data_IF_249768995354
#
_entry.id   IF_249768995354
#
_cell.length_a   1.000
_cell.length_b   1.000
_cell.length_c   1.000
_cell.angle_alpha   90.00
_cell.angle_beta   90.00
_cell.angle_gamma   90.00
#
_symmetry.space_group_name_H-M   'P 1'
#
loop_
_entity.id
_entity.type
_entity.pdbx_description
1 polymer ?
#
# COMPACT_ATOMS: atom_id res chain seq x y z
N UNK A 1 -0.25 -29.71 -0.65
CA UNK A 1 -0.14 -29.01 -1.95
C UNK A 1 -1.79 -29.62 -2.79
N UNK A 2 -2.12 -30.95 -2.77
CA UNK A 2 -3.36 -31.60 -3.70
C UNK A 2 -4.49 -30.95 -2.85
N UNK A 3 -4.70 -30.40 -1.82
CA UNK A 3 -5.74 -29.58 -1.08
C UNK A 3 -5.93 -28.27 -1.71
N UNK A 4 -5.24 -28.16 -2.01
CA UNK A 4 -5.21 -26.16 -2.99
C UNK A 4 -5.59 -26.67 -4.50
N UNK A 5 -6.29 -27.82 -4.39
CA UNK A 5 -6.75 -27.80 -6.12
C UNK A 5 -7.79 -28.83 -6.17
N UNK A 6 -8.33 -29.18 -4.43
CA UNK A 6 -9.53 -29.80 -4.78
C UNK A 6 -10.88 -29.31 -5.64
N UNK A 7 -11.70 -30.05 -5.90
CA UNK A 7 -12.79 -29.28 -6.85
C UNK A 7 -13.68 -28.75 -5.63
N UNK A 8 -14.11 -28.98 -4.16
CA UNK A 8 -14.66 -28.26 -3.46
C UNK A 8 -14.12 -27.06 -3.39
N UNK A 9 -14.43 -26.01 -3.63
CA UNK A 9 -14.19 -24.48 -2.68
C UNK A 9 -13.89 -24.59 -1.24
N UNK A 10 -14.62 -25.37 -0.11
CA UNK A 10 -14.75 -25.40 1.06
C UNK A 10 -13.20 -26.06 1.60
N UNK A 11 -13.15 -26.98 0.71
CA UNK A 11 -11.53 -27.72 0.82
C UNK A 11 -10.11 -27.29 0.60
N UNK A 12 -10.36 -26.22 -0.76
CA UNK A 12 -9.28 -25.10 -0.84
C UNK A 12 -8.92 -24.14 -0.04
N UNK A 13 -10.20 -23.61 0.71
CA UNK A 13 -10.53 -22.44 1.34
C UNK A 13 -9.74 -22.93 2.78
N UNK A 14 -10.60 -24.38 3.46
CA UNK A 14 -9.86 -24.61 4.72
C UNK A 14 -8.50 -24.98 4.34
N UNK A 15 -7.81 -25.56 2.95
CA UNK A 15 -6.37 -25.58 3.47
C UNK A 15 -5.87 -24.01 3.24
N UNK A 16 -6.20 -23.09 2.44
CA UNK A 16 -5.35 -21.69 2.54
C UNK A 16 -5.41 -21.52 4.30
N UNK A 17 -6.31 -21.54 4.60
CA UNK A 17 -6.75 -21.13 6.12
C UNK A 17 -5.66 -21.55 6.75
N UNK A 18 -5.58 -23.27 6.94
CA UNK A 18 -4.37 -23.74 7.40
C UNK A 18 -3.13 -23.17 7.09
N UNK A 19 -2.64 -23.30 5.85
CA UNK A 19 -1.42 -22.84 5.55
C UNK A 19 -1.24 -21.43 6.32
N UNK A 20 -2.10 -20.91 6.50
CA UNK A 20 -1.58 -19.22 6.82
C UNK A 20 -1.78 -19.38 8.61
N UNK A 21 -2.14 -20.27 8.86
CA UNK A 21 -2.12 -20.27 10.48
C UNK A 21 -0.97 -20.93 10.77
N UNK A 22 -0.87 -22.05 10.05
CA UNK A 22 0.93 -22.89 9.99
C UNK A 22 1.98 -22.16 10.33
N UNK A 23 1.64 -20.76 9.27
CA UNK A 23 3.15 -19.91 9.04
C UNK A 23 4.44 -20.96 8.29
N UNK A 24 3.86 -22.25 7.59
CA UNK A 24 4.99 -22.37 6.60
C UNK A 24 4.87 -21.68 5.62
N UNK A 25 6.06 -20.96 5.37
CA UNK A 25 6.27 -19.91 4.11
C UNK A 25 6.82 -21.08 2.87
N UNK A 26 7.25 -21.95 2.93
CA UNK A 26 7.15 -22.79 1.54
C UNK A 26 5.42 -22.94 0.84
N UNK A 27 4.42 -23.21 1.49
CA UNK A 27 2.97 -22.86 1.40
C UNK A 27 3.21 -21.63 -0.01
N UNK A 28 3.60 -20.47 0.47
CA UNK A 28 3.34 -19.14 -0.02
C UNK A 28 3.75 -18.93 -2.38
N UNK A 29 4.83 -20.16 -2.82
CA UNK A 29 4.34 -20.35 -3.99
C UNK A 29 2.87 -21.17 -4.45
N UNK A 30 2.90 -21.87 -3.75
CA UNK A 30 1.25 -22.91 -3.97
C UNK A 30 0.19 -21.81 -3.46
N UNK A 31 0.02 -20.98 -2.52
CA UNK A 31 -0.94 -19.89 -2.44
C UNK A 31 -0.80 -18.84 -3.35
N UNK A 32 0.09 -18.39 -4.06
CA UNK A 32 0.38 -17.37 -4.92
C UNK A 32 -0.39 -18.11 -6.15
N UNK A 33 -0.07 -19.07 -6.55
CA UNK A 33 -0.53 -20.21 -7.69
C UNK A 33 -2.42 -20.03 -8.33
N UNK A 34 -2.59 -20.33 -6.67
CA UNK A 34 -4.01 -20.34 -6.33
C UNK A 34 -4.41 -18.97 -6.62
N UNK A 35 -3.78 -18.22 -5.89
CA UNK A 35 -4.59 -16.73 -6.24
C UNK A 35 -4.71 -16.27 -7.23
N UNK A 36 -3.99 -16.49 -8.63
CA UNK A 36 -3.59 -16.31 -9.90
C UNK A 36 -4.91 -16.97 -10.49
N UNK A 37 -5.38 -17.91 -10.26
CA UNK A 37 -6.31 -19.18 -10.60
C UNK A 37 -7.78 -18.88 -10.66
N UNK A 38 -7.69 -18.95 -9.43
CA UNK A 38 -9.11 -19.12 -8.14
C UNK A 38 -10.17 -17.84 -9.03
N UNK A 39 -11.12 -18.17 -8.39
CA UNK A 39 -12.35 -17.82 -8.91
C UNK A 39 -13.13 -17.56 -7.45
N UNK A 40 -13.38 -18.26 -6.96
CA UNK A 40 -14.11 -18.43 -5.75
C UNK A 40 -14.00 -17.64 -4.72
N UNK A 41 -14.85 -16.67 -4.45
CA UNK A 41 -14.36 -15.17 -3.43
C UNK A 41 -13.89 -15.65 -2.36
N UNK A 42 -14.63 -17.01 -1.67
CA UNK A 42 -14.38 -17.13 -0.05
C UNK A 42 -13.07 -17.96 -0.33
N UNK A 43 -12.64 -18.53 -1.21
CA UNK A 43 -10.55 -18.89 -1.17
C UNK A 43 -9.96 -17.99 -1.64
N UNK A 44 -10.68 -16.93 -2.43
CA UNK A 44 -9.51 -15.59 -2.33
C UNK A 44 -9.57 -15.17 -1.69
N UNK A 45 -10.47 -14.89 -0.74
CA UNK A 45 -9.74 -14.41 0.77
C UNK A 45 -9.23 -14.66 1.14
N UNK A 46 -9.23 -16.23 1.58
CA UNK A 46 -8.73 -17.06 2.17
C UNK A 46 -7.03 -16.94 1.96
N UNK A 47 -6.74 -17.31 0.54
CA UNK A 47 -5.90 -17.17 0.18
C UNK A 47 -5.12 -15.86 0.35
N UNK A 48 -5.43 -15.12 0.18
CA UNK A 48 -5.01 -13.21 0.26
C UNK A 48 -4.47 -12.97 1.98
N UNK A 49 -5.21 -13.10 2.85
CA UNK A 49 -5.14 -13.13 4.41
C UNK A 49 -4.11 -14.58 4.54
N UNK A 50 -3.76 -15.53 3.83
CA UNK A 50 -2.64 -16.21 4.21
C UNK A 50 -1.21 -16.03 3.55
N UNK A 51 -1.86 -15.55 2.31
CA UNK A 51 -0.18 -14.59 1.86
C UNK A 51 0.18 -13.75 3.15
N UNK A 52 -0.45 -13.03 3.27
CA UNK A 52 -0.38 -11.75 4.16
C UNK A 52 0.43 -12.05 5.48
N UNK A 53 -0.24 -13.20 5.97
CA UNK A 53 0.19 -13.89 7.49
C UNK A 53 1.79 -14.35 7.29
N UNK A 54 1.75 -15.02 6.11
CA UNK A 54 3.41 -15.68 5.21
C UNK A 54 3.91 -14.47 5.16
N UNK A 55 3.82 -13.44 4.64
CA UNK A 55 4.31 -12.29 4.43
C UNK A 55 5.16 -12.62 3.50
N UNK A 56 4.16 -12.88 2.29
CA UNK A 56 4.67 -13.22 0.79
C UNK A 56 4.27 -11.97 0.11
N UNK A 57 5.93 -10.95 0.06
CA UNK A 57 5.80 -10.06 -1.04
C UNK A 57 5.43 -9.43 -2.35
N UNK A 58 6.14 -10.87 -2.68
CA UNK A 58 5.62 -11.46 -3.63
C UNK A 58 4.32 -11.90 -4.51
N UNK A 59 3.30 -11.58 -3.42
CA UNK A 59 2.10 -11.70 -3.84
C UNK A 59 1.30 -10.40 -4.27
N UNK A 60 2.33 -8.96 -3.86
CA UNK A 60 1.70 -7.46 -4.15
C UNK A 60 0.96 -7.71 -5.27
N UNK A 61 1.49 -8.24 -6.37
CA UNK A 61 0.97 -7.31 -8.04
C UNK A 61 -0.46 -8.51 -8.12
N UNK A 62 -0.64 -9.97 -7.70
CA UNK A 62 -1.37 -10.24 -8.01
C UNK A 62 -2.62 -10.05 -7.12
N UNK A 63 -2.27 -9.49 -6.19
CA UNK A 63 -3.17 -8.94 -4.82
C UNK A 63 -3.91 -7.52 -5.24
N UNK A 64 -3.05 -6.72 -6.20
CA UNK A 64 -3.12 -5.36 -6.42
C UNK A 64 -4.26 -6.01 -7.85
N UNK A 65 -3.58 -6.22 -8.44
CA UNK A 65 -4.77 -6.62 -9.53
C UNK A 65 -6.39 -7.15 -9.46
N UNK A 66 -6.09 -7.75 -7.94
CA UNK A 66 -7.69 -8.31 -7.86
C UNK A 66 -8.31 -7.02 -6.97
N UNK A 67 -7.97 -6.17 -6.15
CA UNK A 67 -8.04 -5.05 -5.82
C UNK A 67 -8.68 -3.83 -6.85
N UNK A 68 -8.43 -3.98 -7.94
CA UNK A 68 -8.27 -2.96 -8.90
C UNK A 68 -9.29 -3.74 -9.63
N UNK A 69 -9.71 -4.87 -10.09
CA UNK A 69 -10.00 -5.23 -11.45
C UNK A 69 -11.25 -6.43 -11.22
N UNK A 70 -10.81 -7.02 -9.49
CA UNK A 70 -12.06 -8.02 -9.63
C UNK A 70 -13.53 -7.67 -9.86
N UNK A 71 -14.43 -8.50 -10.86
CA UNK A 71 -16.13 -7.90 -10.48
C UNK A 71 -16.57 -8.52 -9.31
N UNK A 72 -15.77 -9.21 -8.10
CA UNK A 72 -16.31 -9.11 -6.78
C UNK A 72 -16.10 -8.02 -6.25
N UNK A 73 -16.69 -7.05 -5.53
CA UNK A 73 -17.03 -5.97 -4.36
C UNK A 73 -16.04 -6.16 -3.05
N UNK A 74 -16.35 -7.44 -2.43
CA UNK A 74 -15.73 -8.56 -1.35
C UNK A 74 -14.51 -8.84 -1.80
N UNK A 75 -14.08 -9.25 -2.46
CA UNK A 75 -12.82 -9.87 -3.34
C UNK A 75 -11.58 -8.05 -2.84
N UNK A 76 -12.40 -7.31 -4.00
CA UNK A 76 -11.64 -6.13 -4.06
C UNK A 76 -11.31 -5.53 -2.52
N UNK A 77 -12.20 -5.45 -1.76
CA UNK A 77 -12.18 -5.13 -0.25
C UNK A 77 -11.11 -5.62 0.38
N UNK A 78 -11.28 -7.42 0.29
CA UNK A 78 -10.18 -7.54 1.22
C UNK A 78 -8.99 -8.08 0.77
N UNK A 79 -8.43 -8.19 -0.68
CA UNK A 79 -7.30 -7.66 -1.16
C UNK A 79 -6.98 -6.10 -0.81
N UNK A 80 -7.31 -5.29 -0.24
CA UNK A 80 -7.11 -4.07 0.04
C UNK A 80 -6.29 -4.26 1.85
N UNK A 81 -7.31 -4.96 2.62
CA UNK A 81 -6.98 -5.34 3.68
C UNK A 81 -5.81 -6.13 3.86
N UNK A 82 -5.56 -7.02 2.87
CA UNK A 82 -4.50 -8.24 3.21
C UNK A 82 -3.34 -7.64 2.51
N UNK A 83 -3.35 -6.55 1.52
CA UNK A 83 -2.52 -5.63 1.09
C UNK A 83 -1.64 -4.71 2.31
N UNK A 84 -2.92 -3.89 2.98
CA UNK A 84 -2.78 -2.87 3.94
C UNK A 84 -1.97 -3.66 5.32
N UNK A 85 -2.15 -5.08 5.69
CA UNK A 85 -2.11 -5.98 6.41
C UNK A 85 -0.37 -6.73 6.31
N UNK A 86 -0.12 -6.85 5.04
CA UNK A 86 1.10 -7.26 4.31
C UNK A 86 2.34 -6.14 4.69
N UNK A 87 1.66 -5.00 3.72
CA UNK A 87 2.94 -3.76 3.73
C UNK A 87 2.94 -2.83 4.49
N UNK A 88 1.82 -2.64 5.38
CA UNK A 88 2.02 -2.22 6.19
C UNK A 88 2.26 -2.59 7.91
N UNK A 89 2.58 -3.57 8.24
CA UNK A 89 2.74 -4.34 9.16
C UNK A 89 1.72 -4.77 10.74
N UNK A 90 0.72 -3.92 10.22
CA UNK A 90 -0.11 -3.56 11.20
C UNK A 90 -2.07 -4.11 10.43
N UNK A 91 -2.85 -5.07 11.54
CA UNK A 91 -4.23 -5.44 11.01
C UNK A 91 -5.10 -4.61 11.93
N UNK A 92 -4.58 -2.84 11.92
CA UNK A 92 -6.35 -2.18 12.68
C UNK A 92 -6.44 -1.04 10.86
N UNK A 93 -6.00 -1.51 9.72
CA UNK A 93 -6.06 -1.04 8.52
C UNK A 93 -8.16 -1.24 8.50
N UNK A 94 -8.29 -2.51 9.05
CA UNK A 94 -9.58 -2.49 8.37
C UNK A 94 -10.33 -1.60 9.58
N UNK A 95 -10.14 -1.81 10.72
CA UNK A 95 -11.12 -0.29 11.56
C UNK A 95 -10.81 0.89 10.74
N UNK A 96 -9.43 1.10 10.69
CA UNK A 96 -9.69 2.11 10.30
C UNK A 96 -10.57 2.96 9.00
N UNK A 97 -10.34 2.41 8.12
CA UNK A 97 -10.68 1.88 6.37
C UNK A 97 -12.88 1.89 6.79
N UNK A 98 -12.66 1.11 7.44
CA UNK A 98 -14.65 1.02 8.03
C UNK A 98 -15.09 1.88 9.18
N UNK A 99 -13.78 3.13 10.04
CA UNK A 99 -14.30 4.17 10.56
C UNK A 99 -14.77 5.32 9.28
N UNK A 100 -13.64 5.81 8.32
CA UNK A 100 -13.66 6.51 7.19
C UNK A 100 -14.68 6.61 6.42
N UNK A 101 -15.12 5.41 6.02
CA UNK A 101 -16.27 5.56 5.36
C UNK A 101 -17.46 6.02 5.85
N UNK A 102 -17.56 6.04 7.44
CA UNK A 102 -18.89 7.03 7.93
C UNK A 102 -18.40 8.11 8.50
N UNK A 103 -17.32 8.72 8.41
CA UNK A 103 -16.41 10.16 8.51
C UNK A 103 -15.53 9.82 7.80
N UNK A 104 -15.65 10.73 6.39
CA UNK A 104 -14.71 10.61 5.54
C UNK A 104 -13.64 11.62 5.86
N UNK A 105 -12.12 11.11 5.60
CA UNK A 105 -11.16 12.11 5.42
C UNK A 105 -10.40 12.00 7.17
N UNK A 106 -11.34 11.40 8.14
CA UNK A 106 -11.29 11.39 9.44
C UNK A 106 -9.14 9.83 9.83
N UNK A 107 -9.59 8.89 9.06
CA UNK A 107 -8.94 8.16 8.91
C UNK A 107 -7.59 8.57 8.19
N UNK A 108 -7.82 9.73 7.14
CA UNK A 108 -6.72 10.16 6.00
C UNK A 108 -6.00 11.04 7.24
N UNK A 109 -6.80 12.05 7.81
CA UNK A 109 -6.05 13.57 8.24
C UNK A 109 -5.35 12.45 9.54
N UNK A 110 -6.07 11.42 10.39
CA UNK A 110 -4.91 10.82 11.36
C UNK A 110 -3.59 10.23 11.09
N UNK A 111 -3.58 9.58 9.59
CA UNK A 111 -2.23 9.09 8.90
C UNK A 111 -1.42 10.61 8.27
N UNK A 112 -1.80 11.41 8.06
CA UNK A 112 -1.37 12.52 7.65
C UNK A 112 -0.63 13.50 8.58
N UNK A 113 -1.43 13.17 10.13
CA UNK A 113 -0.82 14.01 11.41
C UNK A 113 0.80 13.07 11.44
N UNK A 114 0.57 11.95 11.60
CA UNK A 114 1.59 11.14 11.88
C UNK A 114 2.51 10.88 10.31
N UNK A 115 2.47 11.46 9.38
CA UNK A 115 3.56 11.62 8.51
C UNK A 115 4.28 13.16 8.79
N UNK A 116 3.33 14.02 8.85
CA UNK A 116 3.66 15.19 8.69
C UNK A 116 4.82 15.16 10.22
N UNK A 117 5.09 14.25 11.48
CA UNK A 117 5.35 14.30 12.29
C UNK A 117 6.59 13.42 12.00
N UNK A 118 6.68 12.53 11.45
CA UNK A 118 7.82 11.75 10.05
C UNK A 118 9.19 12.91 9.82
N UNK A 119 8.11 13.39 9.00
CA UNK A 119 8.87 14.43 8.13
C UNK A 119 9.76 15.65 8.67
N UNK A 120 9.00 16.14 9.95
CA UNK A 120 9.73 16.81 11.16
C UNK A 120 10.70 16.15 11.91
N UNK A 121 10.80 14.43 12.25
CA UNK A 121 11.75 13.99 12.99
C UNK A 121 12.95 14.06 11.81
N UNK A 122 12.82 12.98 10.52
CA UNK A 122 13.68 13.50 9.82
C UNK A 122 14.60 14.67 8.94
N UNK A 123 13.96 15.58 9.21
CA UNK A 123 15.05 17.13 8.96
C UNK A 123 15.83 17.71 10.41
N UNK A 124 15.58 17.04 11.68
CA UNK A 124 16.27 16.82 12.40
C UNK A 124 17.53 15.87 12.40
N UNK A 125 17.47 14.38 11.94
CA UNK A 125 18.48 13.58 11.86
C UNK A 125 19.84 14.91 10.89
N UNK A 126 20.82 14.78 11.37
CA UNK A 126 22.06 15.38 11.19
C UNK A 126 22.98 14.04 10.79
N UNK A 127 23.44 13.36 9.83
CA UNK A 127 24.36 12.48 9.54
C UNK A 127 25.84 13.67 9.47
N UNK A 128 27.32 13.00 10.18
CA UNK A 128 28.35 13.96 9.94
C UNK A 128 28.61 14.43 8.89
N UNK A 129 28.43 13.86 7.34
CA UNK A 129 28.54 14.01 6.12
C UNK A 129 27.22 14.72 5.40
N UNK A 130 27.10 16.07 5.47
CA UNK A 130 25.77 17.41 5.23
C UNK A 130 26.12 17.96 4.04
N UNK A 131 26.08 17.98 2.68
CA UNK A 131 25.51 19.06 1.71
C UNK A 131 24.66 19.77 1.83
N UNK A 132 23.58 19.54 2.25
CA UNK A 132 22.26 20.67 2.43
C UNK A 132 22.22 21.56 3.66
N UNK A 133 21.54 22.46 3.28
CA UNK A 133 21.48 23.81 4.47
C UNK A 133 20.52 23.50 5.35
N UNK A 134 20.49 23.93 6.34
CA UNK A 134 19.29 24.10 7.29
C UNK A 134 17.97 24.54 6.68
N UNK A 135 18.50 25.38 6.11
CA UNK A 135 17.18 25.88 5.55
C UNK A 135 16.31 25.27 4.37
N UNK A 136 17.44 24.40 3.35
CA UNK A 136 16.60 23.55 2.21
C UNK A 136 15.81 23.38 3.64
N UNK A 137 16.36 21.72 3.98
CA UNK A 137 15.74 21.10 4.98
C UNK A 137 14.25 21.80 5.63
N UNK A 138 14.19 22.62 6.09
CA UNK A 138 13.18 23.46 6.20
C UNK A 138 12.19 23.70 5.35
N UNK A 139 12.44 24.45 4.00
CA UNK A 139 11.93 24.24 2.82
C UNK A 139 11.11 23.25 2.27
N UNK A 140 11.96 22.41 2.38
CA UNK A 140 11.77 20.60 1.74
C UNK A 140 10.35 20.41 3.05
N UNK A 141 10.57 19.68 4.42
CA UNK A 141 9.14 19.92 5.20
C UNK A 141 8.12 21.03 4.71
N UNK A 142 8.59 22.30 4.46
CA UNK A 142 7.11 23.03 4.48
C UNK A 142 6.79 22.45 3.59
N UNK A 143 7.20 22.12 2.22
CA UNK A 143 6.57 21.60 0.70
C UNK A 143 5.68 20.26 1.55
N UNK A 144 6.53 19.38 1.80
CA UNK A 144 5.52 18.06 2.10
C UNK A 144 4.47 18.45 3.47
N UNK A 145 4.48 19.56 3.84
CA UNK A 145 3.04 19.93 5.20
C UNK A 145 2.00 20.26 3.97
N UNK A 146 2.50 21.14 3.36
CA UNK A 146 1.48 22.16 1.97
C UNK A 146 1.11 20.70 1.38
N UNK A 147 1.79 19.88 0.75
CA UNK A 147 1.76 18.68 -0.37
C UNK A 147 0.56 17.95 0.21
N UNK A 148 0.36 17.99 1.70
CA UNK A 148 -0.42 16.89 2.68
C UNK A 148 -1.85 17.82 3.00
N UNK A 149 -2.13 18.74 2.93
CA UNK A 149 -3.14 19.46 2.89
C UNK A 149 -3.60 19.80 1.59
N UNK A 150 -3.26 19.48 0.25
CA UNK A 150 -4.08 19.56 -0.80
C UNK A 150 -4.09 17.90 -1.13
N UNK A 151 -3.28 17.26 -0.30
CA UNK A 151 -4.28 15.97 -0.39
C UNK A 151 -5.66 15.83 0.30
N UNK A 152 -5.55 16.04 1.30
CA UNK A 152 -6.99 15.97 2.12
C UNK A 152 -7.55 16.74 1.89
N UNK A 153 -7.48 17.91 0.69
CA UNK A 153 -8.53 18.58 0.18
C UNK A 153 -8.95 17.56 -0.90
N UNK A 154 -8.25 17.17 -1.43
CA UNK A 154 -8.78 16.39 -2.82
C UNK A 154 -9.19 15.05 -2.51
N UNK A 155 -8.98 14.38 -1.11
CA UNK A 155 -9.84 13.50 -0.23
C UNK A 155 -10.96 13.64 -0.03
N UNK A 156 -11.13 15.04 0.66
CA UNK A 156 -12.78 15.51 0.98
C UNK A 156 -13.50 16.01 -0.09
N UNK A 157 -12.73 16.27 -1.38
CA UNK A 157 -13.65 16.68 -2.55
C UNK A 157 -13.93 15.98 -3.54
N UNK A 158 -13.33 14.24 -2.79
CA UNK A 158 -13.66 12.82 -4.17
C UNK A 158 -12.90 12.93 -5.20
N UNK A 159 -11.82 13.60 -5.44
CA UNK A 159 -10.66 13.88 -6.47
C UNK A 159 -9.64 13.06 -5.97
N UNK A 160 -10.05 11.47 -6.33
CA UNK A 160 -8.95 10.51 -6.37
C UNK A 160 -8.05 10.81 -7.24
N UNK A 161 -8.48 11.25 -8.34
CA UNK A 161 -7.70 11.15 -9.38
C UNK A 161 -6.29 12.07 -8.74
N UNK A 162 -6.57 13.41 -8.53
CA UNK A 162 -5.34 14.05 -8.03
C UNK A 162 -4.78 14.05 -6.26
N UNK A 163 -5.54 12.91 -5.65
CA UNK A 163 -5.20 12.53 -4.43
C UNK A 163 -4.36 11.80 -4.70
N UNK A 164 -4.45 10.51 -6.01
CA UNK A 164 -3.30 9.87 -6.01
C UNK A 164 -2.38 9.98 -6.58
N UNK A 165 -2.62 11.10 -7.19
CA UNK A 165 -0.76 11.73 -8.30
C UNK A 165 -0.03 12.46 -6.59
N UNK A 166 -0.99 13.22 -5.66
CA UNK A 166 -0.66 14.19 -4.58
C UNK A 166 0.43 12.95 -3.18
N UNK A 167 -0.48 11.64 -3.57
CA UNK A 167 0.38 10.95 -2.46
C UNK A 167 1.39 10.50 -3.04
N UNK A 168 1.99 10.13 -4.68
CA UNK A 168 2.97 10.07 -5.44
C UNK A 168 3.91 10.39 -5.11
N UNK A 169 3.60 12.22 -5.22
CA UNK A 169 4.44 13.26 -4.83
C UNK A 169 5.37 13.38 -3.36
N UNK A 170 4.31 13.39 -2.41
CA UNK A 170 4.35 13.22 -0.91
C UNK A 170 5.45 11.59 -0.82
N UNK A 171 5.10 10.14 -1.58
CA UNK A 171 6.02 9.22 -1.79
C UNK A 171 7.20 9.63 -1.97
N UNK A 172 7.50 10.47 -3.04
CA UNK A 172 8.54 10.79 -3.33
C UNK A 172 9.56 12.05 -2.26
N UNK A 173 8.94 13.12 -2.14
CA UNK A 173 9.09 14.16 -1.34
C UNK A 173 10.19 13.13 0.19
N UNK A 174 9.48 12.45 0.81
CA UNK A 174 10.01 11.10 1.45
C UNK A 174 11.28 10.44 1.29
N UNK A 175 11.31 10.61 -0.34
CA UNK A 175 12.19 9.56 -0.73
C UNK A 175 13.64 10.62 -0.44
N UNK A 176 13.46 11.57 -0.75
CA UNK A 176 14.38 13.21 -1.18
C UNK A 176 14.81 12.87 0.71
N UNK A 177 13.49 13.48 1.92
CA UNK A 177 14.21 13.23 2.90
C UNK A 177 14.54 12.02 3.95
N UNK A 178 14.33 11.18 3.49
CA UNK A 178 15.10 9.99 4.30
C UNK A 178 16.24 9.66 3.68
N UNK A 179 16.48 9.20 2.17
CA UNK A 179 17.54 8.89 1.50
C UNK A 179 18.62 9.98 0.64
N UNK A 180 18.59 11.12 0.91
CA UNK A 180 18.79 12.05 0.15
C UNK A 180 18.96 11.53 -1.22
N UNK A 181 18.02 11.24 -1.89
CA UNK A 181 17.57 11.28 -3.01
C UNK A 181 17.73 12.21 -3.98
N UNK A 182 18.76 12.37 -5.34
CA UNK A 182 18.56 13.42 -5.81
C UNK A 182 18.47 13.22 -7.52
N UNK A 183 17.90 11.80 -7.41
CA UNK A 183 17.82 11.59 -9.24
C UNK A 183 16.12 11.76 -9.44
N UNK A 184 15.66 11.90 -10.61
CA UNK A 184 14.49 11.94 -11.23
C UNK A 184 12.83 10.92 -10.24
N UNK A 185 12.00 11.41 -10.69
CA UNK A 185 10.94 10.17 -10.57
C UNK A 185 11.23 8.74 -11.31
N UNK A 186 11.41 8.78 -12.05
CA UNK A 186 11.72 7.26 -13.20
C UNK A 186 12.73 6.58 -12.35
N UNK A 187 13.76 7.34 -11.99
CA UNK A 187 14.58 6.21 -11.43
C UNK A 187 14.58 5.70 -9.78
N UNK A 188 13.51 6.54 -9.25
CA UNK A 188 13.52 6.58 -7.81
C UNK A 188 13.08 4.65 -7.58
N UNK A 189 12.39 3.95 -8.23
CA UNK A 189 11.91 3.06 -7.75
C UNK A 189 13.40 1.88 -8.16
N UNK A 190 14.18 1.84 -8.75
CA UNK A 190 15.41 1.33 -8.89
C UNK A 190 16.18 1.38 -7.61
N UNK A 191 16.34 3.14 -7.32
CA UNK A 191 17.43 3.12 -6.12
C UNK A 191 16.72 2.53 -5.27
N UNK A 192 15.34 2.43 -5.19
CA UNK A 192 14.83 2.36 -3.64
C UNK A 192 15.03 0.59 -4.26
N UNK A 193 15.25 0.10 -4.74
CA UNK A 193 15.29 -1.13 -5.11
C UNK A 193 16.47 -1.69 -4.85
N UNK A 194 17.77 -0.99 -4.95
CA UNK A 194 19.08 -1.22 -4.45
C UNK A 194 18.68 -0.79 -2.72
N UNK A 195 18.85 0.20 -2.38
CA UNK A 195 18.79 0.55 -1.14
C UNK A 195 18.24 0.04 0.63
N UNK A 196 16.62 -0.09 -0.34
CA UNK A 196 15.63 -0.23 0.93
C UNK A 196 14.88 -1.32 0.07
N UNK A 197 14.39 -2.28 -0.49
CA UNK A 197 13.97 -3.45 -1.18
C UNK A 197 12.39 -3.44 -0.43
N UNK A 198 12.21 -3.83 0.56
CA UNK A 198 10.86 -3.61 1.15
C UNK A 198 9.85 -2.22 0.95
N UNK A 199 10.38 -1.49 1.26
CA UNK A 199 10.31 0.14 0.64
C UNK A 199 9.89 0.43 -1.03
N UNK A 200 11.00 -0.24 -1.89
CA UNK A 200 10.71 -0.37 -3.24
C UNK A 200 9.08 -0.40 -3.62
N UNK A 201 8.63 -1.89 -2.88
CA UNK A 201 7.69 -2.14 -2.71
C UNK A 201 5.78 -1.21 -2.68
N UNK A 202 6.47 -0.81 -1.54
CA UNK A 202 5.41 0.50 -0.90
C UNK A 202 5.31 1.19 -1.57
N UNK A 203 6.36 1.89 -2.39
CA UNK A 203 6.41 3.04 -3.43
C UNK A 203 6.01 2.20 -4.89
N UNK A 204 6.32 1.90 -5.33
CA UNK A 204 5.92 0.33 -6.37
C UNK A 204 4.12 0.37 -6.19
N UNK A 205 3.82 0.35 -4.70
CA UNK A 205 2.29 0.32 -5.12
C UNK A 205 1.45 1.61 -5.47
N UNK A 206 1.79 2.79 -4.82
CA UNK A 206 1.98 3.82 -5.08
C UNK A 206 1.79 4.46 -6.13
N UNK A 207 3.04 4.53 -7.08
CA UNK A 207 3.29 4.17 -8.28
C UNK A 207 2.15 3.60 -9.18
N UNK A 208 1.85 2.35 -8.66
CA UNK A 208 1.17 1.52 -10.08
C UNK A 208 -0.35 1.88 -9.81
N UNK A 209 -0.82 2.29 -8.40
CA UNK A 209 -1.87 2.79 -7.89
C UNK A 209 -2.30 4.00 -8.88
N UNK A 210 -1.50 5.12 -8.84
CA UNK A 210 -1.23 6.36 -9.42
C UNK A 210 -1.53 6.12 -11.14
N UNK A 211 -1.13 5.45 -11.62
CA UNK A 211 -0.58 5.00 -12.93
C UNK A 211 -2.58 4.51 -13.59
N UNK A 212 -2.66 3.65 -13.04
CA UNK A 212 -3.95 2.41 -12.84
C UNK A 212 -4.90 3.52 -12.83
N UNK A 213 -5.26 4.36 -12.19
CA UNK A 213 -5.87 5.96 -11.58
C UNK A 213 -6.21 6.78 -13.48
N UNK A 214 -5.05 6.94 -13.19
CA UNK A 214 -4.90 8.18 -14.99
C UNK A 214 -5.03 7.29 -16.05
N UNK A 215 -4.70 5.93 -16.10
CA UNK A 215 -5.20 5.27 -17.45
C UNK A 215 -6.66 5.07 -17.38
N UNK A 216 -7.53 5.38 -15.99
CA UNK A 216 -8.52 4.96 -16.07
C UNK A 216 -9.04 3.50 -16.71
N UNK A 217 -7.75 2.70 -16.23
CA UNK A 217 -8.19 1.35 -16.45
C UNK A 217 -9.27 0.43 -15.32
N UNK A 218 -9.51 1.17 -14.21
CA UNK A 218 -10.07 0.59 -13.35
C UNK A 218 -10.97 1.78 -12.48
N UNK A 219 -12.04 1.95 -13.12
CA UNK A 219 -13.30 3.14 -12.44
C UNK A 219 -13.92 2.83 -11.28
N UNK A 220 -14.27 1.44 -11.56
CA UNK A 220 -14.60 0.94 -10.23
C UNK A 220 -14.29 0.31 -9.09
N UNK A 221 -13.04 0.49 -9.44
CA UNK A 221 -12.25 -0.16 -8.29
C UNK A 221 -12.63 1.23 -7.05
N UNK A 222 -11.86 0.47 -5.94
CA UNK A 222 -12.54 1.27 -4.61
C UNK A 222 -11.40 2.43 -4.09
N UNK A 223 -11.20 3.99 -4.95
CA UNK A 223 -10.72 4.52 -4.67
C UNK A 223 -10.72 5.11 -3.39
N UNK A 224 -11.09 5.01 -2.73
CA UNK A 224 -11.10 5.73 -1.54
C UNK A 224 -10.24 4.63 -0.49
N UNK A 225 -10.52 3.05 -0.37
CA UNK A 225 -9.65 2.30 -0.07
C UNK A 225 -8.37 2.13 -0.56
N UNK A 226 -8.16 2.51 -1.72
CA UNK A 226 -6.76 1.97 -2.37
C UNK A 226 -6.19 3.61 -2.29
N UNK A 227 -6.63 4.69 -1.96
CA UNK A 227 -5.54 6.09 -1.39
C UNK A 227 -5.36 6.12 -0.09
N UNK A 228 -6.73 5.40 0.86
CA UNK A 228 -6.07 5.25 1.88
C UNK A 228 -4.87 4.18 2.46
N UNK A 229 -5.46 2.85 1.82
CA UNK A 229 -4.21 1.88 1.74
C UNK A 229 -3.14 2.62 1.32
N UNK A 230 -2.71 3.46 -0.27
CA UNK A 230 -1.16 3.82 0.31
C UNK A 230 -1.04 5.33 1.04
N UNK A 231 -1.59 5.68 1.58
CA UNK A 231 -1.50 6.25 2.78
C UNK A 231 -0.66 5.98 3.91
N UNK A 232 -1.71 4.66 4.10
CA UNK A 232 -1.18 3.30 4.98
C UNK A 232 0.19 2.97 5.32
N UNK A 233 0.32 2.30 3.87
CA UNK A 233 1.49 1.79 3.86
C UNK A 233 3.00 2.90 3.59
N UNK A 234 2.86 3.71 3.26
CA UNK A 234 3.72 5.04 3.24
C UNK A 234 4.11 5.56 5.16
N UNK A 235 2.85 5.83 6.09
CA UNK A 235 2.81 6.03 7.18
C UNK A 235 3.89 4.53 8.07
N UNK A 236 3.42 3.69 7.55
CA UNK A 236 3.69 1.92 8.73
C UNK A 236 4.74 1.14 7.90
N UNK A 237 5.28 1.50 7.04
CA UNK A 237 6.44 1.14 5.88
C UNK A 237 8.00 1.93 6.18
#
# INVERSE_FOLDING_TARGET
>A
KLRLRDPDSRVRRAAADALGACGDRDAAKALRALLATETDTDVLVSVGMALSRLRTLEAVREMVDLALRSDNMTVRSQMIVALADLLGGTSDFQKLWRQDRHWRGRGFARLAGKLRRQAQVLSRWSGPSQPRSRVDRKRLVATVEATIEVFLEQVQAEDWGGAMETLQIVAFQFLVLRYRYHGDQEHALEFLSAVAPERAQRYWLIDHLQSARADETSPEAPWDGLALLGLHVLVNG
#
